data_IF_144723893259
#
_entry.id   IF_144723893259
#
_cell.length_a   1.000
_cell.length_b   1.000
_cell.length_c   1.000
_cell.angle_alpha   90.00
_cell.angle_beta   90.00
_cell.angle_gamma   90.00
#
_symmetry.space_group_name_H-M   'P 1'
#
loop_
_entity.id
_entity.type
_entity.pdbx_description
1 polymer ?
#
# COMPACT_ATOMS: atom_id res chain seq x y z
N UNK A 1 0.91 19.36 -6.07
CA UNK A 1 1.52 19.04 -4.91
C UNK A 1 2.20 19.92 -3.70
N UNK A 2 1.23 19.82 -3.02
CA UNK A 2 1.20 21.11 -2.03
C UNK A 2 2.32 21.28 -0.99
N UNK A 3 3.14 22.08 -0.94
CA UNK A 3 4.57 22.96 -0.47
C UNK A 3 4.38 22.26 0.82
N UNK A 4 4.66 21.05 0.83
CA UNK A 4 4.80 20.51 2.45
C UNK A 4 6.51 20.46 3.24
N UNK A 5 6.76 20.87 3.66
CA UNK A 5 8.23 20.27 4.02
C UNK A 5 8.58 19.21 4.20
N UNK A 6 10.05 18.70 3.68
CA UNK A 6 9.85 16.98 4.44
C UNK A 6 9.63 16.40 5.69
N UNK A 7 9.61 17.43 6.76
CA UNK A 7 9.44 17.01 8.26
C UNK A 7 7.89 17.04 8.45
N UNK A 8 7.15 17.51 7.38
CA UNK A 8 6.03 17.49 7.03
C UNK A 8 5.04 15.94 6.82
N UNK A 9 6.08 15.19 5.99
CA UNK A 9 5.72 14.21 5.09
C UNK A 9 5.94 13.15 6.45
N UNK A 10 4.57 12.33 6.20
CA UNK A 10 4.29 10.96 6.74
C UNK A 10 5.27 9.83 6.34
N UNK A 11 5.12 8.76 6.70
CA UNK A 11 6.17 7.37 5.81
C UNK A 11 5.32 6.97 4.85
N UNK A 12 6.15 6.86 3.95
CA UNK A 12 5.82 6.02 2.64
C UNK A 12 5.74 4.68 2.91
N UNK A 13 4.84 4.06 2.54
CA UNK A 13 4.79 2.53 2.04
C UNK A 13 4.37 2.04 0.68
N UNK A 14 4.75 1.17 0.55
CA UNK A 14 4.09 0.54 -1.04
C UNK A 14 3.57 -1.01 -0.26
N UNK A 15 2.71 -1.19 -1.29
CA UNK A 15 1.75 -2.44 -1.48
C UNK A 15 1.69 -3.50 -2.51
N UNK A 16 1.89 -4.92 -3.20
CA UNK A 16 1.49 -4.91 -4.27
C UNK A 16 0.79 -6.52 -4.11
N UNK A 17 -0.29 -6.23 -4.38
CA UNK A 17 -1.59 -7.22 -4.53
C UNK A 17 -1.90 -7.89 -5.53
N UNK A 18 -1.76 -8.93 -5.56
CA UNK A 18 -2.29 -10.05 -6.95
C UNK A 18 -3.76 -10.59 -6.73
N UNK A 19 -4.05 -10.28 -7.95
CA UNK A 19 -5.30 -10.64 -8.20
C UNK A 19 -5.15 -12.26 -9.09
N UNK A 20 -5.18 -13.58 -8.69
CA UNK A 20 -5.17 -14.59 -9.39
C UNK A 20 -6.09 -14.82 -10.77
N UNK A 21 -5.56 -15.28 -11.83
CA UNK A 21 -6.48 -15.41 -12.98
C UNK A 21 -8.23 -15.70 -12.71
N UNK A 22 -9.17 -14.78 -13.12
CA UNK A 22 -10.41 -15.72 -13.21
C UNK A 22 -11.01 -14.45 -11.81
N UNK A 23 -9.97 -14.26 -10.76
CA UNK A 23 -10.54 -13.58 -9.63
C UNK A 23 -10.37 -12.05 -9.52
N UNK A 24 -10.09 -11.36 -10.77
CA UNK A 24 -9.60 -10.01 -11.20
C UNK A 24 -10.96 -9.25 -10.80
N UNK A 25 -11.33 -8.53 -9.57
CA UNK A 25 -12.46 -7.57 -8.75
C UNK A 25 -11.80 -6.19 -8.65
N UNK A 26 -10.99 -4.91 -9.01
CA UNK A 26 -10.38 -4.46 -8.59
C UNK A 26 -11.29 -3.21 -8.40
N UNK A 27 -12.43 -2.91 -8.87
CA UNK A 27 -13.46 -1.94 -8.55
C UNK A 27 -14.36 -2.01 -7.51
N UNK A 28 -14.26 -3.45 -6.92
CA UNK A 28 -14.95 -3.38 -5.78
C UNK A 28 -14.90 -3.01 -4.66
N UNK A 29 -15.28 -4.10 -3.78
CA UNK A 29 -15.21 -3.27 -2.20
C UNK A 29 -13.64 -2.64 -1.94
N UNK A 30 -12.61 -3.45 -2.30
CA UNK A 30 -11.25 -3.17 -1.78
C UNK A 30 -10.99 -1.52 -2.97
N UNK A 31 -11.54 -1.30 -4.02
CA UNK A 31 -11.64 0.07 -4.45
C UNK A 31 -12.37 1.09 -3.61
N UNK A 32 -13.47 0.73 -3.15
CA UNK A 32 -14.26 1.78 -2.11
C UNK A 32 -13.81 1.45 -0.55
N UNK A 33 -13.06 0.81 0.19
CA UNK A 33 -12.00 0.87 0.70
C UNK A 33 -10.97 1.97 0.76
N UNK A 34 -10.72 1.58 -0.38
CA UNK A 34 -9.06 2.76 -0.67
C UNK A 34 -9.31 4.45 -0.71
N UNK A 35 -10.85 4.49 -1.55
CA UNK A 35 -11.38 5.88 -1.33
C UNK A 35 -11.69 6.28 -0.21
N UNK A 36 -12.10 5.17 0.93
CA UNK A 36 -12.16 6.03 2.14
C UNK A 36 -11.58 6.16 2.52
N UNK A 37 -10.22 5.87 2.45
CA UNK A 37 -8.69 5.90 3.35
C UNK A 37 -8.45 7.46 3.05
N UNK A 38 -8.38 7.38 1.75
CA UNK A 38 -7.57 8.93 1.70
C UNK A 38 -8.83 9.75 1.66
N UNK A 39 -10.00 9.69 0.76
CA UNK A 39 -10.90 10.41 1.40
C UNK A 39 -10.81 11.34 3.30
N UNK A 40 -11.07 10.16 4.13
CA UNK A 40 -11.12 10.33 4.95
C UNK A 40 -9.83 11.22 5.68
N UNK A 41 -8.89 11.48 4.52
CA UNK A 41 -7.49 11.94 5.07
C UNK A 41 -6.40 10.87 6.26
N UNK A 42 -6.61 9.41 6.09
CA UNK A 42 -5.68 8.64 6.73
C UNK A 42 -4.48 8.41 6.02
N UNK A 43 -4.85 8.18 4.77
CA UNK A 43 -3.96 8.13 3.86
C UNK A 43 -3.81 8.89 2.50
N UNK A 44 -2.80 9.05 1.79
CA UNK A 44 -2.63 9.84 0.60
C UNK A 44 -2.17 9.06 -0.49
N UNK A 45 -3.16 8.66 -1.34
CA UNK A 45 -2.57 7.66 -1.98
C UNK A 45 -1.51 8.37 -3.27
N UNK A 46 -0.41 7.73 -3.68
CA UNK A 46 0.89 8.65 -4.44
C UNK A 46 1.24 8.36 -5.27
N UNK A 47 0.70 6.89 -5.82
CA UNK A 47 1.14 6.34 -6.92
C UNK A 47 -0.16 4.76 -7.07
N UNK A 48 -0.34 4.84 -8.17
CA UNK A 48 -1.08 3.38 -8.06
C UNK A 48 -1.33 3.12 -9.98
N UNK A 49 -0.08 2.12 -9.99
CA UNK A 49 -0.14 0.87 -10.80
C UNK A 49 -0.67 -0.15 -11.09
N UNK A 50 -1.19 -0.56 -12.58
CA UNK A 50 -1.95 -1.97 -12.85
C UNK A 50 -1.49 -2.55 -13.30
N UNK A 51 -0.36 -4.33 -12.81
CA UNK A 51 0.11 -4.75 -13.87
C UNK A 51 -0.57 -6.19 -14.30
N UNK A 52 0.21 -6.63 -15.17
CA UNK A 52 -0.63 -7.63 -15.86
C UNK A 52 0.55 -8.49 -16.68
N UNK A 53 0.63 -9.67 -15.83
CA UNK A 53 1.28 -10.85 -16.03
C UNK A 53 1.07 -11.86 -17.28
N UNK A 54 1.12 -12.11 -19.10
CA UNK A 54 0.96 -12.93 -18.92
C UNK A 54 1.43 -14.00 -18.99
N UNK A 55 0.70 -15.50 -19.86
CA UNK A 55 0.40 -16.56 -19.37
C UNK A 55 2.47 -16.94 -20.08
N UNK A 56 3.31 -16.03 -20.49
CA UNK A 56 4.46 -15.97 -21.22
C UNK A 56 5.03 -15.61 -20.31
N UNK A 57 4.81 -14.91 -19.38
CA UNK A 57 5.93 -14.07 -18.11
C UNK A 57 6.05 -12.64 -18.49
N UNK A 58 5.46 -12.14 -19.60
CA UNK A 58 5.38 -10.77 -20.33
C UNK A 58 4.38 -10.11 -19.19
N UNK A 59 5.02 -8.80 -18.46
CA UNK A 59 4.65 -7.88 -17.58
C UNK A 59 4.01 -6.57 -18.24
N UNK A 60 3.09 -6.32 -18.61
CA UNK A 60 2.79 -4.46 -19.04
C UNK A 60 2.02 -4.24 -17.67
N UNK A 61 2.30 -3.19 -17.86
CA UNK A 61 2.17 -2.24 -16.84
C UNK A 61 1.05 -0.59 -17.80
N UNK A 62 -0.02 -0.27 -16.02
CA UNK A 62 -1.04 0.72 -16.92
C UNK A 62 -1.28 1.23 -15.69
N UNK A 63 -1.06 2.51 -16.33
CA UNK A 63 -1.54 3.39 -15.08
C UNK A 63 -2.69 3.88 -15.24
N UNK A 64 -2.91 4.36 -14.08
CA UNK A 64 -4.89 4.35 -13.53
C UNK A 64 -5.27 5.26 -14.91
N UNK A 65 -5.10 6.15 -15.68
CA UNK A 65 -5.58 7.00 -16.54
C UNK A 65 -5.53 6.75 -17.96
N UNK A 66 -5.19 5.12 -17.93
CA UNK A 66 -4.85 4.33 -19.41
C UNK A 66 -5.83 3.38 -19.43
N UNK A 67 -6.56 3.38 -18.09
CA UNK A 67 -7.68 2.22 -17.97
C UNK A 67 -9.07 2.79 -18.21
N UNK A 68 -10.15 2.23 -19.10
CA UNK A 68 -11.07 2.56 -19.76
C UNK A 68 -12.13 2.57 -18.32
N UNK A 69 -12.10 1.49 -17.56
CA UNK A 69 -13.02 1.40 -16.55
C UNK A 69 -12.49 1.35 -15.09
N UNK A 70 -12.02 2.42 -14.60
CA UNK A 70 -12.02 2.00 -13.12
C UNK A 70 -13.04 2.75 -12.03
N UNK A 71 -13.97 3.54 -12.56
CA UNK A 71 -15.12 3.67 -11.59
C UNK A 71 -14.71 4.88 -11.07
N UNK A 72 -14.84 4.83 -9.60
CA UNK A 72 -14.47 6.03 -8.93
C UNK A 72 -12.70 6.05 -8.58
N UNK A 73 -11.69 5.08 -8.69
CA UNK A 73 -10.56 5.21 -8.80
C UNK A 73 -9.99 6.15 -9.45
N UNK A 74 -10.62 6.21 -11.00
CA UNK A 74 -10.43 7.13 -11.97
C UNK A 74 -10.23 8.53 -11.74
N UNK A 75 -10.89 9.19 -10.38
CA UNK A 75 -10.81 10.66 -9.79
C UNK A 75 -9.66 10.29 -8.89
N UNK A 76 -8.56 9.58 -8.69
CA UNK A 76 -7.22 9.42 -7.78
C UNK A 76 -5.85 9.71 -9.38
N UNK A 77 -6.31 9.92 -10.78
CA UNK A 77 -5.64 9.80 -11.19
C UNK A 77 -4.57 11.73 -11.08
N UNK A 78 -5.49 12.54 -10.90
CA UNK A 78 -4.90 13.89 -10.84
C UNK A 78 -4.62 14.35 -9.74
N UNK A 79 -3.95 13.56 -8.76
CA UNK A 79 -3.58 13.56 -7.41
C UNK A 79 -2.26 12.30 -6.94
N UNK A 80 -1.98 11.62 -7.94
CA UNK A 80 -0.80 11.13 -7.98
C UNK A 80 0.59 11.16 -8.82
N UNK A 81 1.41 11.32 -8.22
CA UNK A 81 3.22 11.49 -8.16
C UNK A 81 3.81 10.92 -9.19
N UNK A 82 3.07 9.88 -9.67
CA UNK A 82 4.08 8.60 -10.51
C UNK A 82 5.24 8.58 -9.66
N UNK A 83 5.67 7.76 -8.80
CA UNK A 83 6.76 7.77 -7.80
C UNK A 83 7.26 6.35 -8.32
N UNK A 84 6.86 5.57 -8.96
CA UNK A 84 7.42 4.61 -9.29
C UNK A 84 8.06 4.65 -10.43
N UNK A 85 9.35 3.70 -10.53
CA UNK A 85 10.47 3.78 -11.09
C UNK A 85 10.06 2.42 -12.18
N UNK A 86 10.60 2.40 -13.62
CA UNK A 86 10.30 1.05 -14.32
C UNK A 86 10.57 -0.05 -13.73
N UNK A 87 12.08 0.48 -12.96
CA UNK A 87 13.03 -1.47 -12.77
C UNK A 87 12.31 -1.70 -11.43
N UNK A 88 11.43 -1.18 -10.60
CA UNK A 88 10.73 -1.50 -9.71
C UNK A 88 9.39 -2.19 -10.60
N UNK A 89 8.80 -1.73 -11.35
CA UNK A 89 7.48 -2.46 -11.79
C UNK A 89 7.62 -3.88 -11.87
N UNK A 90 9.28 -3.90 -12.99
CA UNK A 90 9.66 -4.49 -13.54
C UNK A 90 10.10 -6.08 -12.70
N UNK A 91 10.10 -5.45 -11.28
CA UNK A 91 10.95 -6.37 -10.44
C UNK A 91 9.38 -6.94 -9.69
N UNK A 92 8.38 -6.00 -9.52
CA UNK A 92 7.19 -6.61 -9.16
C UNK A 92 6.64 -7.56 -9.89
N UNK A 93 6.97 -7.21 -11.18
CA UNK A 93 5.88 -7.84 -12.13
C UNK A 93 7.00 -9.42 -11.96
N UNK A 94 7.71 -9.27 -11.33
CA UNK A 94 8.72 -10.81 -11.68
C UNK A 94 8.09 -11.81 -10.90
N UNK A 95 7.54 -10.98 -9.50
CA UNK A 95 7.11 -11.84 -8.43
C UNK A 95 5.80 -12.25 -8.70
N UNK A 96 5.07 -12.06 -9.73
CA UNK A 96 4.19 -12.21 -9.70
C UNK A 96 3.63 -13.38 -10.42
N UNK A 97 2.25 -14.46 -10.15
CA UNK A 97 1.90 -15.50 -10.74
C UNK A 97 1.58 -15.46 -12.81
N UNK A 98 2.18 -15.98 -13.59
CA UNK A 98 1.46 -15.84 -15.05
C UNK A 98 -0.02 -15.78 -14.75
N UNK A 99 -0.60 -15.08 -15.60
CA UNK A 99 -2.04 -14.96 -15.43
C UNK A 99 -3.03 -13.84 -14.84
N UNK A 100 -1.91 -13.76 -13.88
CA UNK A 100 -2.37 -12.77 -12.88
C UNK A 100 -2.31 -11.33 -12.94
N UNK A 101 -3.49 -10.82 -12.61
CA UNK A 101 -3.02 -8.98 -12.19
C UNK A 101 -3.26 -8.97 -11.35
N UNK A 102 -1.97 -7.43 -11.25
CA UNK A 102 -1.49 -6.90 -9.81
C UNK A 102 -1.86 -5.78 -9.64
N UNK A 103 -1.71 -5.06 -8.84
CA UNK A 103 -1.62 -3.36 -7.81
C UNK A 103 -0.54 -3.03 -7.27
N UNK A 104 -0.09 -2.64 -7.39
CA UNK A 104 1.07 -1.65 -6.49
C UNK A 104 0.89 -0.18 -6.30
N UNK A 105 0.46 -0.05 -4.85
CA UNK A 105 -0.16 0.92 -4.30
C UNK A 105 1.04 1.58 -3.39
N UNK A 106 1.24 3.00 -3.88
CA UNK A 106 2.41 3.89 -3.27
C UNK A 106 1.57 4.69 -2.35
N UNK A 107 1.83 4.93 -0.59
CA UNK A 107 0.98 5.90 0.15
C UNK A 107 1.64 6.35 1.31
N UNK A 108 1.04 7.62 1.55
CA UNK A 108 1.98 8.18 2.27
C UNK A 108 0.83 7.80 3.71
N UNK A 109 1.74 7.99 5.09
CA UNK A 109 0.80 7.35 6.11
C UNK A 109 0.29 8.95 6.84
N UNK A 110 -0.79 9.76 6.44
CA UNK A 110 -1.00 10.52 6.83
C UNK A 110 -1.37 11.06 8.43
N UNK A 111 -1.83 10.35 8.83
CA UNK A 111 -1.77 9.82 10.48
C UNK A 111 -1.03 9.50 11.14
N UNK A 112 0.06 9.43 10.69
CA UNK A 112 1.89 9.04 11.20
C UNK A 112 2.44 10.59 11.08
N UNK A 113 1.97 10.95 9.81
CA UNK A 113 2.71 12.36 9.61
C UNK A 113 2.67 13.67 10.85
N UNK A 114 1.40 13.05 11.71
CA UNK A 114 0.97 14.53 12.59
C UNK A 114 1.94 13.99 14.17
N UNK A 115 1.49 12.48 13.84
CA UNK A 115 1.87 12.19 14.91
C UNK A 115 3.79 12.15 15.16
N UNK A 116 4.11 12.06 14.38
CA UNK A 116 5.63 12.23 13.86
C UNK A 116 6.30 13.54 14.44
N UNK A 117 5.01 14.59 13.91
CA UNK A 117 5.39 15.77 14.06
C UNK A 117 5.37 16.19 15.33
N UNK A 118 4.36 15.85 16.07
CA UNK A 118 3.96 16.12 17.92
C UNK A 118 5.40 15.27 18.62
N UNK A 119 6.15 13.95 18.19
CA UNK A 119 6.89 13.39 18.90
C UNK A 119 7.98 14.05 18.12
N UNK A 120 8.64 14.54 17.41
CA UNK A 120 9.49 15.91 17.15
C UNK A 120 9.69 17.50 17.90
N UNK A 121 8.63 17.73 17.96
CA UNK A 121 8.26 19.09 18.73
C UNK A 121 8.62 18.36 19.94
N UNK A 122 8.12 17.80 21.01
CA UNK A 122 8.20 16.76 22.02
C UNK A 122 10.31 16.59 22.83
N UNK A 123 10.77 16.64 21.44
CA UNK A 123 12.15 16.14 21.53
C UNK A 123 12.29 15.32 21.31
N UNK A 124 11.61 14.18 20.97
CA UNK A 124 11.73 12.67 20.48
C UNK A 124 12.18 12.72 18.93
N UNK A 125 12.86 11.10 18.63
CA UNK A 125 13.19 10.78 17.51
C UNK A 125 12.50 9.88 17.01
N UNK A 126 12.67 9.02 16.03
CA UNK A 126 12.49 8.09 15.75
C UNK A 126 13.61 7.26 15.34
N UNK A 127 13.83 6.00 15.79
CA UNK A 127 14.89 4.78 16.01
C UNK A 127 14.69 4.09 15.32
N UNK A 128 13.51 2.91 15.44
CA UNK A 128 13.47 2.01 14.60
C UNK A 128 12.09 1.86 14.51
N UNK A 129 11.46 1.33 12.82
CA UNK A 129 10.22 1.29 12.21
C UNK A 129 10.25 -0.35 11.85
N UNK A 130 8.92 -0.34 11.43
CA UNK A 130 9.19 -1.73 10.84
C UNK A 130 7.73 -2.35 10.39
N UNK A 131 7.48 -3.18 9.54
CA UNK A 131 6.21 -4.54 9.46
C UNK A 131 6.53 -5.49 10.15
N UNK A 132 5.19 -5.89 11.02
CA UNK A 132 5.50 -7.40 11.88
C UNK A 132 4.37 -7.92 11.54
N UNK A 133 4.86 -9.06 10.72
CA UNK A 133 3.95 -10.38 9.94
C UNK A 133 2.71 -10.75 11.06
N UNK A 134 1.25 -10.61 10.95
CA UNK A 134 0.37 -10.98 11.88
C UNK A 134 0.53 -12.45 12.22
N UNK A 135 1.39 -13.33 11.49
CA UNK A 135 1.01 -15.01 12.26
C UNK A 135 2.12 -14.62 13.31
N UNK A 136 3.28 -13.59 12.95
CA UNK A 136 4.00 -13.43 14.68
C UNK A 136 3.18 -12.99 15.56
N UNK A 137 2.85 -11.76 15.38
CA UNK A 137 1.37 -10.96 16.16
C UNK A 137 0.68 -12.19 16.89
N UNK A 138 -0.62 -13.35 15.84
CA UNK A 138 -0.85 -14.65 16.60
C UNK A 138 0.06 -15.48 17.58
N UNK A 139 1.13 -15.62 17.12
CA UNK A 139 1.98 -16.60 17.62
C UNK A 139 2.12 -16.29 19.34
N UNK A 140 2.41 -15.06 19.42
CA UNK A 140 3.19 -14.67 20.55
C UNK A 140 1.85 -14.58 21.42
N UNK A 141 0.45 -13.97 21.27
CA UNK A 141 -0.32 -13.85 21.92
C UNK A 141 -1.11 -15.67 22.18
N UNK A 142 -0.72 -16.95 21.53
CA UNK A 142 -1.23 -17.89 21.73
C UNK A 142 0.00 -18.78 22.92
N UNK A 143 0.84 -17.99 22.85
CA UNK A 143 2.61 -18.64 24.10
C UNK A 143 2.16 -17.63 25.04
N UNK A 144 1.41 -16.21 24.97
CA UNK A 144 1.03 -15.68 26.54
C UNK A 144 0.19 -16.62 27.01
N UNK A 145 -1.17 -16.97 26.18
CA UNK A 145 -1.90 -17.45 26.44
C UNK A 145 -1.80 -18.87 27.55
N UNK A 146 -0.81 -19.77 26.43
CA UNK A 146 -0.46 -20.75 27.01
C UNK A 146 0.61 -20.85 28.65
N UNK A 147 1.19 -19.65 28.51
CA UNK A 147 1.62 -19.43 29.86
C UNK A 147 1.23 -19.35 31.03
N UNK A 148 -0.09 -18.10 30.76
CA UNK A 148 -0.78 -17.98 31.63
C UNK A 148 -2.09 -19.22 32.21
N UNK A 149 -2.23 -20.01 30.91
CA UNK A 149 -3.04 -21.22 31.17
C UNK A 149 -1.87 -22.06 32.21
N UNK A 150 -0.55 -22.43 32.16
CA UNK A 150 0.56 -23.37 32.90
C UNK A 150 0.34 -22.72 34.43
N UNK A 151 0.68 -20.66 34.60
CA UNK A 151 0.61 -20.68 35.94
C UNK A 151 -0.68 -20.95 36.40
N UNK A 152 -1.73 -20.97 36.04
CA UNK A 152 -3.05 -21.40 36.89
C UNK A 152 -3.01 -22.50 37.65
#
# INVERSE_FOLDING_TARGET
MTDRSLDELGPVDYLVVEFPAGQQNFTGEAAEELLRLHDAGIIRVMDLIILAKAEDGTVMAQELGDLEDMGELGRLETELAETLAEADVLHFGGVMKPGSIGAVLVFENLWAARFGSAVRHAGGQLIANGRIPVQAIIAAVEADEALAAEGA
#
